data_IF_450159369977
#
_entry.id   IF_450159369977
#
_cell.length_a   1.000
_cell.length_b   1.000
_cell.length_c   1.000
_cell.angle_alpha   90.00
_cell.angle_beta   90.00
_cell.angle_gamma   90.00
#
_symmetry.space_group_name_H-M   'P 1'
#
loop_
_entity.id
_entity.type
_entity.pdbx_description
1 polymer ?
#
# COMPACT_ATOMS: atom_id res chain seq x y z
N UNK A 1 37.71 -23.89 4.75
CA UNK A 1 36.99 -22.98 5.66
C UNK A 1 36.71 -21.66 5.32
N UNK A 2 35.43 -20.77 4.27
CA UNK A 2 35.11 -19.78 4.14
C UNK A 2 34.02 -19.69 5.22
N UNK A 3 34.33 -18.63 5.38
CA UNK A 3 33.69 -17.75 6.70
C UNK A 3 32.66 -16.95 5.44
N UNK A 4 31.50 -16.75 5.15
CA UNK A 4 30.51 -16.10 4.34
C UNK A 4 30.12 -14.78 5.30
N UNK A 5 30.86 -13.41 5.13
CA UNK A 5 30.12 -12.41 6.23
C UNK A 5 28.78 -12.33 5.95
N UNK A 6 28.13 -12.28 6.79
CA UNK A 6 26.67 -11.97 7.14
C UNK A 6 26.98 -10.41 6.82
N UNK A 7 26.49 -9.83 5.75
CA UNK A 7 25.96 -8.69 5.22
C UNK A 7 24.71 -8.48 6.01
N UNK A 8 24.53 -7.46 6.93
CA UNK A 8 23.39 -6.55 7.51
C UNK A 8 22.52 -6.81 6.56
N UNK A 9 21.51 -7.56 6.74
CA UNK A 9 20.01 -7.95 6.14
C UNK A 9 19.44 -6.41 6.20
N UNK A 10 19.76 -5.26 5.31
CA UNK A 10 18.91 -4.51 5.05
C UNK A 10 17.78 -4.79 3.23
N UNK A 11 16.63 -5.36 4.23
CA UNK A 11 15.99 -5.82 3.43
C UNK A 11 15.47 -4.44 2.38
N UNK A 12 16.07 -5.23 1.00
CA UNK A 12 16.14 -4.25 0.27
C UNK A 12 14.91 -3.13 0.28
N UNK A 13 14.31 -1.78 -0.02
CA UNK A 13 13.27 -1.44 -0.02
C UNK A 13 11.77 -1.82 -0.93
N UNK A 14 12.52 -2.39 -2.16
CA UNK A 14 11.87 -3.37 -3.04
C UNK A 14 11.25 -4.57 -2.26
N UNK A 15 11.79 -5.04 -1.90
CA UNK A 15 11.16 -6.18 -1.17
C UNK A 15 10.51 -6.24 -0.24
N UNK A 16 10.78 -5.00 1.01
CA UNK A 16 9.50 -4.34 2.00
C UNK A 16 8.49 -4.33 0.99
N UNK A 17 8.30 -3.34 0.19
CA UNK A 17 7.37 -2.74 -0.44
C UNK A 17 6.60 -4.49 -1.07
N UNK A 18 7.01 -4.99 -1.84
CA UNK A 18 6.59 -6.08 -1.97
C UNK A 18 5.91 -7.01 -1.30
N UNK A 19 6.49 -7.18 -0.04
CA UNK A 19 5.94 -7.96 1.37
C UNK A 19 4.77 -7.56 1.50
N UNK A 20 5.00 -5.96 1.81
CA UNK A 20 3.67 -5.04 2.67
C UNK A 20 2.65 -5.19 1.66
N UNK A 21 2.68 -5.28 0.41
CA UNK A 21 1.75 -5.60 -1.08
C UNK A 21 0.49 -6.74 -0.68
N UNK A 22 1.69 -7.95 -0.32
CA UNK A 22 1.35 -9.21 -0.22
C UNK A 22 0.14 -9.39 0.77
N UNK A 23 0.99 -8.64 1.98
CA UNK A 23 0.50 -8.89 3.54
C UNK A 23 -1.22 -8.18 3.39
N UNK A 24 -1.30 -6.63 2.72
CA UNK A 24 -2.37 -6.05 2.61
C UNK A 24 -3.85 -6.86 1.70
N UNK A 25 -3.19 -7.78 0.95
CA UNK A 25 -4.10 -8.60 -0.15
C UNK A 25 -4.64 -9.68 1.05
N UNK A 26 -3.36 -10.00 1.72
CA UNK A 26 -3.91 -11.41 2.27
C UNK A 26 -4.91 -10.49 3.58
N UNK A 27 -4.82 -9.33 4.35
CA UNK A 27 -5.96 -8.92 5.22
C UNK A 27 -7.36 -8.95 4.60
N UNK A 28 -6.92 -8.53 3.24
CA UNK A 28 -8.28 -7.85 3.30
C UNK A 28 -9.01 -9.34 2.25
N UNK A 29 -8.28 -10.46 2.44
CA UNK A 29 -8.99 -11.47 1.89
C UNK A 29 -9.12 -12.12 3.23
N UNK A 30 -8.97 -12.15 4.12
CA UNK A 30 -9.33 -12.77 5.59
C UNK A 30 -9.99 -11.78 6.12
N UNK A 31 -10.47 -10.70 6.04
CA UNK A 31 -11.56 -10.07 6.19
C UNK A 31 -13.14 -10.08 5.79
N UNK A 32 -12.70 -10.36 4.47
CA UNK A 32 -13.83 -10.68 3.85
C UNK A 32 -14.41 -12.18 4.03
N UNK A 33 -13.58 -13.27 4.64
CA UNK A 33 -14.38 -14.67 5.25
C UNK A 33 -14.68 -14.67 6.45
N UNK A 34 -14.07 -13.43 7.14
CA UNK A 34 -14.91 -13.51 8.08
C UNK A 34 -16.49 -12.90 8.36
N UNK A 35 -16.80 -12.16 7.20
CA UNK A 35 -18.02 -11.31 7.22
C UNK A 35 -18.65 -12.47 6.48
N UNK A 36 -17.78 -13.20 5.36
CA UNK A 36 -19.16 -14.46 4.98
C UNK A 36 -19.49 -15.04 6.00
N UNK A 37 -18.46 -15.84 6.97
CA UNK A 37 -18.75 -16.69 8.26
C UNK A 37 -19.77 -16.05 9.30
N UNK A 38 -19.56 -14.93 9.50
CA UNK A 38 -20.92 -13.85 10.15
C UNK A 38 -21.98 -13.95 9.53
N UNK A 39 -22.46 -13.94 8.07
CA UNK A 39 -23.16 -13.65 7.52
C UNK A 39 -23.57 -15.28 7.49
N UNK A 40 -23.10 -16.33 7.17
CA UNK A 40 -23.82 -18.16 7.12
C UNK A 40 -24.77 -18.21 8.68
N UNK A 41 -23.25 -17.64 9.77
CA UNK A 41 -23.96 -17.99 10.90
C UNK A 41 -25.25 -17.11 11.53
N UNK A 42 -25.56 -15.80 10.75
CA UNK A 42 -26.37 -14.88 10.85
C UNK A 42 -27.45 -15.76 10.24
N UNK A 43 -27.22 -16.34 9.10
CA UNK A 43 -28.59 -17.02 8.29
C UNK A 43 -28.88 -18.05 8.83
N UNK A 44 -28.37 -19.11 9.38
CA UNK A 44 -28.53 -20.09 10.23
C UNK A 44 -28.78 -19.99 11.36
N UNK A 45 -28.96 -19.18 11.87
CA UNK A 45 -29.67 -18.60 13.21
C UNK A 45 -31.16 -18.17 13.09
N UNK A 46 -31.30 -17.35 11.70
CA UNK A 46 -32.25 -16.79 11.47
C UNK A 46 -33.48 -18.00 11.39
N UNK A 47 -32.58 -18.72 10.88
CA UNK A 47 -33.41 -19.83 10.02
C UNK A 47 -33.55 -21.10 11.52
N UNK A 48 -33.25 -21.23 12.49
CA UNK A 48 -33.24 -21.96 13.55
C UNK A 48 -34.17 -20.82 14.73
N UNK A 49 -34.09 -19.12 14.48
CA UNK A 49 -34.92 -18.66 15.42
C UNK A 49 -36.59 -19.00 15.26
N UNK A 50 -36.85 -19.21 13.58
CA UNK A 50 -38.41 -19.26 13.01
C UNK A 50 -38.74 -20.67 13.25
N UNK A 51 -37.98 -21.76 13.02
CA UNK A 51 -38.24 -23.59 12.98
C UNK A 51 -38.31 -23.38 14.32
N UNK A 52 -37.94 -23.37 15.37
CA UNK A 52 -37.65 -24.11 16.76
C UNK A 52 -38.28 -23.25 17.57
N UNK A 53 -38.15 -21.68 17.71
CA UNK A 53 -39.36 -20.73 18.67
C UNK A 53 -40.39 -20.50 17.95
N UNK A 54 -41.12 -20.77 16.64
CA UNK A 54 -42.23 -20.34 16.22
C UNK A 54 -42.50 -19.19 16.30
N UNK A 55 -41.72 -17.94 16.84
CA UNK A 55 -41.64 -16.76 17.17
C UNK A 55 -41.91 -15.89 15.72
N UNK A 56 -43.57 -16.09 15.69
CA UNK A 56 -44.57 -15.21 14.49
C UNK A 56 -45.36 -15.07 14.33
N UNK A 57 -46.01 -16.24 15.23
CA UNK A 57 -47.94 -16.65 15.44
C UNK A 57 -48.47 -15.68 15.76
N UNK A 58 -47.97 -15.18 17.04
CA UNK A 58 -48.45 -13.75 17.51
C UNK A 58 -48.47 -12.44 16.33
N UNK A 59 -46.96 -12.44 16.22
CA UNK A 59 -46.45 -11.14 15.66
C UNK A 59 -47.78 -10.48 14.35
N UNK A 60 -47.97 -9.27 14.09
CA UNK A 60 -48.89 -8.77 13.43
C UNK A 60 -48.13 -8.73 11.99
N UNK A 61 -47.13 -9.00 11.47
CA UNK A 61 -46.99 -8.95 10.41
C UNK A 61 -46.38 -10.79 10.43
N UNK A 62 -47.45 -11.20 9.41
CA UNK A 62 -47.32 -12.71 9.05
C UNK A 62 -45.68 -12.84 8.39
N UNK A 63 -45.04 -13.89 8.68
CA UNK A 63 -43.44 -14.37 7.55
C UNK A 63 -42.62 -12.72 7.91
N UNK A 64 -42.54 -12.62 9.05
CA UNK A 64 -41.84 -11.66 9.77
C UNK A 64 -40.18 -12.14 9.30
N UNK A 65 -39.88 -13.37 9.35
CA UNK A 65 -38.40 -13.77 8.96
C UNK A 65 -38.12 -13.77 7.33
N UNK A 66 -39.38 -13.46 6.69
CA UNK A 66 -38.96 -13.28 5.21
C UNK A 66 -38.00 -11.70 5.23
N UNK A 67 -38.67 -11.09 5.89
CA UNK A 67 -38.45 -9.62 5.94
C UNK A 67 -36.74 -9.47 6.60
N UNK A 68 -36.55 -9.89 7.27
CA UNK A 68 -35.73 -10.30 8.64
C UNK A 68 -34.26 -10.82 7.34
N UNK A 69 -34.66 -11.76 6.88
CA UNK A 69 -33.44 -12.63 5.71
C UNK A 69 -33.35 -11.71 4.76
N UNK A 70 -34.30 -10.68 3.97
CA UNK A 70 -34.68 -9.84 3.00
C UNK A 70 -33.60 -8.37 2.89
N UNK A 71 -33.58 -7.89 4.77
CA UNK A 71 -32.57 -6.84 4.75
C UNK A 71 -31.56 -7.45 5.37
N UNK A 72 -31.15 -8.82 6.12
CA UNK A 72 -30.22 -9.71 6.04
C UNK A 72 -29.12 -9.54 4.91
N UNK A 73 -29.74 -10.29 3.94
CA UNK A 73 -29.35 -10.69 2.92
C UNK A 73 -29.02 -9.51 2.05
N UNK A 74 -30.01 -7.95 1.79
CA UNK A 74 -29.44 -7.06 1.22
C UNK A 74 -28.03 -5.93 2.09
N UNK A 75 -28.55 -6.09 3.00
CA UNK A 75 -26.81 -5.73 3.93
C UNK A 75 -25.49 -6.38 3.19
N UNK A 76 -25.57 -7.96 3.30
CA UNK A 76 -24.78 -8.73 2.58
C UNK A 76 -24.46 -8.44 1.22
N UNK A 77 -25.43 -8.35 0.30
CA UNK A 77 -24.93 -7.54 -1.00
C UNK A 77 -24.13 -6.45 -0.98
N UNK A 78 -24.62 -5.39 -0.44
CA UNK A 78 -24.03 -4.15 -0.39
C UNK A 78 -22.37 -4.26 0.15
N UNK A 79 -22.65 -5.29 1.32
CA UNK A 79 -20.82 -5.80 1.92
C UNK A 79 -19.75 -6.27 0.82
N UNK A 80 -20.61 -6.86 0.18
CA UNK A 80 -19.91 -7.80 -0.72
C UNK A 80 -19.66 -7.53 -2.56
N UNK A 81 -20.68 -6.25 -2.74
CA UNK A 81 -19.88 -5.31 -3.63
C UNK A 81 -18.65 -4.07 -3.23
N UNK A 82 -19.00 -4.05 -2.08
CA UNK A 82 -18.00 -2.70 -1.51
C UNK A 82 -16.74 -3.25 -1.24
N UNK A 83 -16.75 -4.68 -1.06
CA UNK A 83 -15.04 -5.45 -0.46
C UNK A 83 -14.88 -5.96 -1.98
N UNK A 84 -15.67 -6.43 -2.86
CA UNK A 84 -15.24 -6.54 -4.62
C UNK A 84 -15.05 -5.29 -5.68
N UNK A 85 -16.31 -4.78 -5.28
CA UNK A 85 -16.25 -3.73 -6.59
C UNK A 85 -15.25 -2.15 -6.32
N UNK A 86 -15.34 -2.31 -5.09
CA UNK A 86 -14.76 -0.80 -4.47
C UNK A 86 -12.87 -0.58 -4.44
N UNK A 87 -12.37 -2.13 -4.12
CA UNK A 87 -11.14 -2.94 -4.04
C UNK A 87 -10.74 -3.35 -5.32
N UNK A 88 -11.70 -3.62 -6.51
CA UNK A 88 -10.98 -3.95 -7.57
C UNK A 88 -10.70 -2.23 -8.68
N UNK A 89 -12.03 -1.92 -8.59
CA UNK A 89 -11.99 -0.09 -8.91
C UNK A 89 -10.91 1.05 -8.34
N UNK A 90 -10.41 0.68 -7.05
CA UNK A 90 -9.50 1.55 -6.41
C UNK A 90 -8.44 0.54 -6.57
N UNK A 91 -8.35 -0.03 -7.43
CA UNK A 91 -6.68 -0.48 -7.59
C UNK A 91 -5.45 0.07 -7.33
N UNK A 92 -4.34 -0.69 -7.04
CA UNK A 92 -3.28 0.00 -6.89
C UNK A 92 -2.74 0.06 -7.80
N UNK A 93 -3.15 0.22 -9.52
CA UNK A 93 -2.92 0.82 -10.81
C UNK A 93 -3.48 2.31 -10.58
N UNK A 94 -4.31 2.83 -10.11
CA UNK A 94 -4.70 4.36 -10.24
C UNK A 94 -4.04 4.87 -9.01
N UNK A 95 -3.65 4.54 -7.82
CA UNK A 95 -2.57 4.61 -6.59
C UNK A 95 -1.02 5.02 -7.52
N UNK A 96 -0.83 4.27 -8.22
CA UNK A 96 0.44 4.07 -8.98
C UNK A 96 0.87 4.57 -10.35
N UNK A 97 -0.48 5.58 -10.71
CA UNK A 97 -0.61 6.23 -12.09
C UNK A 97 -0.77 7.87 -11.46
N UNK A 98 -0.93 7.70 -10.13
CA UNK A 98 -0.90 8.95 -9.28
C UNK A 98 0.04 9.28 -8.86
N UNK A 99 0.64 8.25 -7.94
CA UNK A 99 1.93 8.07 -8.05
C UNK A 99 3.25 8.55 -9.15
N UNK A 100 3.80 7.89 -9.90
CA UNK A 100 4.22 8.56 -11.18
C UNK A 100 4.08 9.56 -11.61
N UNK A 101 2.96 10.40 -11.28
CA UNK A 101 2.68 11.72 -12.06
C UNK A 101 3.05 12.45 -11.17
N UNK A 102 3.81 12.09 -10.02
CA UNK A 102 3.60 13.05 -8.65
C UNK A 102 5.33 12.87 -8.89
N UNK A 103 5.80 11.65 -8.87
CA UNK A 103 7.19 11.64 -9.14
C UNK A 103 8.00 12.22 -10.33
N UNK A 104 7.27 12.38 -11.72
CA UNK A 104 7.27 13.24 -12.78
C UNK A 104 7.38 14.60 -12.42
N UNK A 105 7.03 15.09 -11.62
CA UNK A 105 6.68 16.76 -10.74
C UNK A 105 7.88 16.83 -9.93
N UNK A 106 8.03 16.08 -9.19
CA UNK A 106 8.90 16.40 -7.92
C UNK A 106 10.66 16.10 -9.08
N UNK A 107 10.54 15.06 -10.48
CA UNK A 107 12.15 15.02 -10.93
C UNK A 107 12.44 16.50 -11.86
N UNK A 108 11.23 17.01 -12.46
CA UNK A 108 11.37 17.87 -13.34
C UNK A 108 11.42 19.13 -12.04
N UNK A 109 11.32 19.58 -10.69
CA UNK A 109 11.32 20.35 -9.97
C UNK A 109 12.92 20.16 -9.52
N UNK A 110 13.80 19.02 -8.99
CA UNK A 110 14.88 18.62 -8.77
C UNK A 110 15.96 19.32 -10.14
N UNK A 111 15.08 18.93 -11.14
CA UNK A 111 16.50 19.20 -12.55
C UNK A 111 16.60 20.95 -12.34
N UNK A 112 15.72 21.81 -12.56
CA UNK A 112 15.25 23.23 -12.40
C UNK A 112 16.04 23.81 -11.10
N UNK A 113 16.14 22.81 -10.12
CA UNK A 113 16.92 23.35 -8.71
C UNK A 113 18.39 23.30 -8.98
N UNK A 114 18.45 22.12 -9.56
CA UNK A 114 20.22 21.63 -10.08
C UNK A 114 20.65 22.84 -10.75
N UNK A 115 20.12 23.47 -12.62
CA UNK A 115 19.90 24.11 -12.96
C UNK A 115 20.56 25.57 -12.38
N UNK A 116 19.39 25.89 -11.55
CA UNK A 116 19.67 27.29 -10.52
C UNK A 116 20.90 27.31 -9.94
N UNK A 117 21.16 26.27 -9.16
CA UNK A 117 22.44 25.99 -8.61
C UNK A 117 23.49 25.76 -9.33
N UNK A 118 23.64 25.16 -10.66
CA UNK A 118 24.96 24.87 -11.23
C UNK A 118 25.19 26.97 -12.21
N UNK A 119 23.82 27.58 -12.24
CA UNK A 119 24.21 29.02 -12.16
C UNK A 119 24.81 29.85 -11.52
N UNK A 120 24.22 30.04 -10.30
CA UNK A 120 24.59 30.30 -9.08
C UNK A 120 25.91 30.44 -8.58
N UNK A 121 26.20 28.98 -8.49
CA UNK A 121 27.56 28.81 -7.95
C UNK A 121 29.02 28.70 -9.00
N UNK A 122 28.60 29.46 -10.10
CA UNK A 122 29.54 28.94 -11.10
C UNK A 122 31.15 28.41 -10.93
N UNK A 123 30.59 26.95 -10.32
CA UNK A 123 31.77 26.42 -9.97
C UNK A 123 32.88 26.07 -11.29
N UNK A 124 33.82 26.60 -11.03
CA UNK A 124 35.28 26.16 -11.53
C UNK A 124 35.37 24.88 -12.43
N UNK A 125 34.71 25.11 -13.92
CA UNK A 125 35.22 23.84 -14.30
C UNK A 125 36.30 22.84 -13.65
N UNK A 126 35.75 21.36 -13.39
CA UNK A 126 36.82 20.37 -12.95
C UNK A 126 38.12 20.14 -13.56
N UNK A 127 38.03 20.91 -15.40
CA UNK A 127 38.91 21.10 -15.98
C UNK A 127 39.99 22.13 -15.27
N UNK A 128 39.49 22.80 -14.67
CA UNK A 128 40.50 23.95 -14.01
C UNK A 128 41.12 23.70 -12.70
N UNK A 129 40.87 22.89 -12.37
CA UNK A 129 41.62 22.14 -10.74
C UNK A 129 42.40 21.64 -11.09
N UNK A 130 42.50 20.56 -12.28
CA UNK A 130 43.67 19.84 -12.28
C UNK A 130 45.22 21.04 -13.25
N UNK A 131 44.77 21.95 -13.60
CA UNK A 131 45.63 22.94 -13.75
C UNK A 131 46.86 23.54 -12.38
N UNK A 132 46.01 23.31 -11.39
CA UNK A 132 47.01 24.18 -10.02
C UNK A 132 47.74 23.09 -9.67
N UNK A 133 47.96 21.86 -10.07
CA UNK A 133 49.23 20.80 -9.52
C UNK A 133 50.27 21.17 -10.22
N UNK A 134 50.82 22.05 -9.69
CA UNK A 134 52.08 22.67 -9.33
C UNK A 134 53.08 21.59 -9.45
N UNK A 135 53.98 20.67 -10.35
CA UNK A 135 54.74 19.27 -9.73
C UNK A 135 56.01 19.68 -8.83
N UNK A 136 56.12 21.31 -8.70
CA UNK A 136 57.88 21.55 -8.09
C UNK A 136 57.42 22.40 -6.77
N UNK A 137 56.88 21.61 -5.65
CA UNK A 137 57.86 21.96 -3.98
C UNK A 137 58.52 20.85 -3.82
N UNK A 138 59.59 21.25 -4.12
CA UNK A 138 61.02 20.85 -3.41
C UNK A 138 60.60 20.78 -1.71
N UNK A 139 60.92 19.78 -0.56
CA UNK A 139 60.66 19.98 0.96
C UNK A 139 61.96 21.36 1.17
N UNK A 140 61.67 22.18 1.96
CA UNK A 140 62.21 22.90 2.49
C UNK A 140 63.22 22.17 3.40
N UNK A 141 64.63 22.42 3.36
CA UNK A 141 66.19 22.43 3.69
C UNK A 141 66.08 22.64 5.19
N UNK A 142 66.30 21.47 6.21
CA UNK A 142 65.96 21.46 7.80
C UNK A 142 67.31 22.23 7.84
N UNK A 143 67.26 23.09 8.41
CA UNK A 143 68.57 23.93 8.86
C UNK A 143 68.76 22.99 10.84
#
# INVERSE_FOLDING_TARGET
MFSKSTKSERIDPEQREQYEYARKRIKQKKNLMRHFIVFLVGSVFLIILNKVLHVGDEFFIKDWFVWAILIWAFLFIIHLFNVLVMNKFMDKEWENRQLEKLKARQTDRIAELKKQVDEELQLPRQSDLKKNENPNLLPPDVE
#
